data_IF_565251095954
#
_entry.id   IF_565251095954
#
_cell.length_a   1.000
_cell.length_b   1.000
_cell.length_c   1.000
_cell.angle_alpha   90.00
_cell.angle_beta   90.00
_cell.angle_gamma   90.00
#
_symmetry.space_group_name_H-M   'P 1'
#
loop_
_entity.id
_entity.type
_entity.pdbx_description
1 polymer ?
#
# COMPACT_ATOMS: atom_id res chain seq x y z
N UNK A 1 37.79 -11.65 5.32
CA UNK A 1 37.63 -10.87 6.32
C UNK A 1 36.21 -10.30 6.15
N UNK A 2 35.42 -10.33 7.41
CA UNK A 2 33.96 -10.43 7.79
C UNK A 2 33.92 -8.68 7.91
N UNK A 3 32.64 -8.18 7.62
CA UNK A 3 32.75 -6.31 7.68
C UNK A 3 31.80 -6.29 9.15
N UNK A 4 32.18 -5.39 8.77
CA UNK A 4 31.89 -4.90 10.78
C UNK A 4 30.32 -4.32 10.71
N UNK A 5 29.36 -4.54 11.46
CA UNK A 5 27.74 -4.32 11.25
C UNK A 5 27.34 -2.73 11.06
N UNK A 6 28.52 -2.09 11.15
CA UNK A 6 28.19 -0.74 10.32
C UNK A 6 28.40 -0.48 9.19
N UNK A 7 29.60 -1.21 8.33
CA UNK A 7 29.71 -1.46 7.34
C UNK A 7 28.64 -2.70 6.02
N UNK A 8 27.92 -3.29 7.35
CA UNK A 8 26.81 -4.09 6.54
C UNK A 8 25.69 -3.54 6.63
N UNK A 9 25.33 -2.19 7.27
CA UNK A 9 24.22 -1.61 7.51
C UNK A 9 24.06 -0.38 6.57
N UNK A 10 25.43 0.22 5.79
CA UNK A 10 25.89 1.12 5.05
C UNK A 10 25.53 0.96 3.65
N UNK A 11 26.11 -0.38 3.35
CA UNK A 11 25.62 -1.60 2.01
C UNK A 11 24.39 -1.77 1.82
N UNK A 12 23.77 -1.92 3.24
CA UNK A 12 22.37 -2.52 2.53
C UNK A 12 21.45 -0.92 2.10
N UNK A 13 21.75 0.24 3.25
CA UNK A 13 21.11 1.13 2.50
C UNK A 13 21.78 1.53 1.17
N UNK A 14 22.66 1.92 1.01
CA UNK A 14 23.39 2.05 -0.25
C UNK A 14 22.64 0.99 -1.75
N UNK A 15 22.70 -0.54 -1.40
CA UNK A 15 21.55 -1.52 -2.53
C UNK A 15 20.38 -0.71 -2.75
N UNK A 16 19.74 -0.70 -1.27
CA UNK A 16 18.57 0.15 -1.49
C UNK A 16 18.21 1.11 -2.30
N UNK A 17 18.76 2.31 -1.84
CA UNK A 17 18.71 3.22 -2.59
C UNK A 17 18.82 3.09 -4.35
N UNK A 18 19.57 2.05 -4.55
CA UNK A 18 20.44 2.05 -5.80
C UNK A 18 19.21 1.15 -6.65
N UNK A 19 18.43 0.48 -5.95
CA UNK A 19 17.40 -0.03 -6.60
C UNK A 19 16.14 0.49 -6.68
N UNK A 20 15.93 1.42 -5.75
CA UNK A 20 14.81 2.69 -5.56
C UNK A 20 14.91 2.97 -7.30
N UNK A 21 16.62 3.98 -7.43
CA UNK A 21 17.00 4.58 -8.34
C UNK A 21 16.84 3.76 -9.62
N UNK A 22 16.84 2.35 -9.75
CA UNK A 22 16.72 1.76 -11.15
C UNK A 22 15.19 1.78 -11.01
N UNK A 23 14.35 1.29 -10.29
CA UNK A 23 13.26 1.32 -10.23
C UNK A 23 12.59 2.41 -10.62
N UNK A 24 12.79 3.82 -10.43
CA UNK A 24 12.40 4.87 -11.00
C UNK A 24 12.97 4.87 -12.65
N UNK A 25 13.65 4.76 -13.26
CA UNK A 25 14.60 4.72 -14.08
C UNK A 25 13.26 3.38 -15.19
N UNK A 26 13.26 2.21 -14.36
CA UNK A 26 12.65 1.64 -15.55
C UNK A 26 11.19 2.18 -15.59
N UNK A 27 10.35 2.55 -14.22
CA UNK A 27 9.29 3.71 -14.36
C UNK A 27 8.86 4.21 -15.59
N UNK A 28 9.58 4.97 -15.87
CA UNK A 28 10.10 6.42 -16.55
C UNK A 28 10.17 5.51 -18.24
N UNK A 29 10.29 4.48 -17.96
CA UNK A 29 10.72 3.77 -19.45
C UNK A 29 11.61 3.85 -20.20
N UNK A 30 12.86 4.22 -19.09
CA UNK A 30 14.24 4.30 -19.74
C UNK A 30 15.14 3.39 -19.89
N UNK A 31 14.89 2.22 -19.51
CA UNK A 31 15.28 0.79 -19.77
C UNK A 31 13.54 0.00 -20.36
N UNK A 32 13.12 0.16 -21.53
CA UNK A 32 12.01 -0.35 -21.71
C UNK A 32 11.88 -2.34 -21.29
N UNK A 33 10.82 -2.48 -21.20
CA UNK A 33 10.06 -4.11 -21.20
C UNK A 33 10.89 -4.95 -22.12
N UNK A 34 11.35 -6.09 -21.52
CA UNK A 34 11.76 -6.99 -22.65
C UNK A 34 13.32 -6.59 -23.11
N UNK A 35 13.98 -5.09 -22.31
CA UNK A 35 15.52 -5.03 -22.54
C UNK A 35 16.08 -5.51 -21.23
N UNK A 36 17.58 -5.71 -21.73
CA UNK A 36 18.64 -5.95 -21.01
C UNK A 36 19.32 -5.06 -20.36
N UNK A 37 18.88 -4.64 -19.10
CA UNK A 37 19.94 -4.12 -18.40
C UNK A 37 21.39 -3.84 -18.67
N UNK A 38 21.77 -2.74 -18.39
CA UNK A 38 23.31 -3.06 -18.60
C UNK A 38 24.47 -3.60 -17.11
N UNK A 39 25.85 -4.38 -17.69
CA UNK A 39 26.30 -4.81 -16.74
C UNK A 39 26.63 -4.56 -15.01
N UNK A 40 26.82 -5.77 -14.62
CA UNK A 40 26.92 -5.39 -13.36
C UNK A 40 28.20 -4.28 -13.17
N UNK A 41 29.33 -4.32 -13.82
CA UNK A 41 30.22 -3.35 -13.59
C UNK A 41 29.78 -1.93 -14.42
N UNK A 42 28.88 -1.77 -15.14
CA UNK A 42 29.19 -1.00 -16.10
C UNK A 42 27.58 -0.13 -15.55
N UNK A 43 27.11 -0.52 -14.49
CA UNK A 43 25.39 -0.25 -13.33
C UNK A 43 26.67 0.40 -12.03
N UNK A 44 27.78 -0.53 -11.88
CA UNK A 44 28.49 0.10 -10.46
C UNK A 44 29.25 1.45 -11.02
N UNK A 45 29.90 1.57 -12.03
CA UNK A 45 30.41 2.59 -12.66
C UNK A 45 29.54 3.81 -12.68
N UNK A 46 28.31 3.59 -13.12
CA UNK A 46 27.00 4.54 -13.52
C UNK A 46 26.45 5.02 -12.47
N UNK A 47 26.43 4.43 -11.15
CA UNK A 47 26.17 4.96 -10.04
C UNK A 47 26.77 4.60 -8.63
N UNK A 48 28.35 4.77 -9.16
CA UNK A 48 29.63 4.77 -7.92
C UNK A 48 29.59 3.90 -6.97
N UNK A 49 28.94 2.93 -7.23
CA UNK A 49 28.79 1.36 -6.28
C UNK A 49 29.34 0.56 -6.85
N UNK A 50 29.96 -0.24 -5.65
CA UNK A 50 30.39 -1.78 -5.61
C UNK A 50 29.52 -2.78 -6.48
N UNK A 51 29.86 -4.00 -6.89
CA UNK A 51 29.07 -4.76 -7.47
C UNK A 51 28.38 -5.61 -6.83
N UNK A 52 28.82 -5.56 -5.77
CA UNK A 52 27.77 -6.85 -4.55
C UNK A 52 26.76 -5.74 -4.30
N UNK A 53 26.61 -4.43 -4.30
CA UNK A 53 25.66 -3.55 -4.08
C UNK A 53 24.66 -3.41 -5.44
N UNK A 54 25.10 -3.45 -6.33
CA UNK A 54 24.37 -3.67 -7.45
C UNK A 54 23.75 -5.02 -7.75
N UNK A 55 24.16 -5.82 -7.24
CA UNK A 55 23.36 -7.67 -7.20
C UNK A 55 22.75 -7.71 -6.34
N UNK A 56 22.66 -6.85 -5.26
CA UNK A 56 21.80 -6.74 -3.86
C UNK A 56 20.53 -5.86 -4.40
N UNK A 57 20.75 -4.78 -4.84
CA UNK A 57 19.72 -4.18 -5.77
C UNK A 57 18.68 -5.00 -6.94
N UNK A 58 19.37 -5.75 -7.93
CA UNK A 58 18.76 -6.83 -8.69
C UNK A 58 17.54 -7.84 -7.97
N UNK A 59 18.19 -8.05 -6.94
CA UNK A 59 17.80 -9.20 -6.55
C UNK A 59 16.25 -8.86 -5.78
N UNK A 60 17.02 -7.10 -5.16
CA UNK A 60 15.78 -6.65 -4.39
C UNK A 60 14.87 -6.25 -5.58
N UNK A 61 14.86 -5.91 -6.93
CA UNK A 61 14.14 -5.77 -7.61
C UNK A 61 13.40 -6.99 -8.95
N UNK A 62 14.14 -7.86 -8.54
CA UNK A 62 13.71 -9.53 -8.53
C UNK A 62 12.62 -9.80 -8.12
N UNK A 63 12.86 -9.59 -7.21
CA UNK A 63 11.35 -9.92 -5.92
C UNK A 63 10.34 -9.41 -5.80
N UNK A 64 10.36 -8.16 -6.33
CA UNK A 64 9.32 -7.46 -7.04
C UNK A 64 8.88 -7.36 -8.22
N UNK A 65 9.33 -8.76 -9.24
CA UNK A 65 8.54 -8.74 -10.76
C UNK A 65 9.12 -7.89 -11.75
N UNK A 66 10.17 -6.80 -11.14
CA UNK A 66 10.55 -5.99 -12.15
C UNK A 66 11.70 -6.27 -12.82
N UNK A 67 12.40 -7.16 -12.38
CA UNK A 67 13.79 -7.79 -13.35
C UNK A 67 13.51 -9.33 -13.39
N UNK A 68 14.30 -10.13 -14.44
CA UNK A 68 14.85 -11.04 -14.11
C UNK A 68 16.03 -11.37 -14.78
N UNK A 69 17.29 -11.55 -13.74
CA UNK A 69 18.30 -12.10 -13.98
C UNK A 69 18.34 -13.39 -14.73
N UNK A 70 19.60 -13.49 -15.65
CA UNK A 70 19.57 -15.05 -16.22
C UNK A 70 21.12 -14.93 -16.61
N UNK A 71 21.66 -16.65 -16.34
CA UNK A 71 23.28 -16.45 -16.33
C UNK A 71 23.50 -16.02 -17.85
N UNK A 72 24.56 -15.58 -18.42
CA UNK A 72 25.48 -15.54 -19.44
C UNK A 72 24.17 -14.46 -20.63
N UNK A 73 23.35 -14.49 -20.45
CA UNK A 73 22.01 -13.52 -20.78
C UNK A 73 22.22 -11.75 -20.37
N UNK A 74 22.40 -11.70 -19.09
CA UNK A 74 21.97 -10.29 -18.46
C UNK A 74 20.90 -10.26 -17.56
N UNK A 75 20.91 -9.46 -17.30
CA UNK A 75 19.32 -9.35 -16.58
C UNK A 75 18.22 -7.93 -17.31
N UNK A 76 17.48 -9.01 -17.60
CA UNK A 76 16.56 -8.51 -18.28
C UNK A 76 14.84 -7.99 -17.71
N UNK A 77 14.71 -6.37 -18.17
CA UNK A 77 13.27 -5.83 -17.77
C UNK A 77 11.92 -6.62 -18.20
N UNK A 78 11.62 -6.60 -17.00
CA UNK A 78 10.16 -7.84 -17.04
C UNK A 78 8.89 -6.64 -17.69
N UNK A 79 8.06 -7.24 -18.23
CA UNK A 79 6.67 -6.21 -18.48
C UNK A 79 5.69 -6.30 -17.51
N UNK A 80 5.21 -5.05 -17.07
CA UNK A 80 4.32 -4.38 -15.98
C UNK A 80 3.17 -5.61 -15.27
N UNK A 81 2.86 -6.66 -16.04
CA UNK A 81 2.10 -7.50 -16.07
C UNK A 81 2.89 -8.68 -14.43
N UNK A 82 3.79 -8.34 -15.00
CA UNK A 82 4.69 -9.53 -13.70
C UNK A 82 5.14 -8.83 -12.25
N UNK A 83 4.96 -7.69 -12.36
CA UNK A 83 5.27 -6.67 -11.47
C UNK A 83 4.41 -6.63 -9.93
N UNK A 84 4.58 -6.91 -8.90
CA UNK A 84 3.59 -7.43 -7.88
C UNK A 84 3.64 -5.87 -7.50
N UNK A 85 2.56 -5.53 -7.53
CA UNK A 85 1.40 -4.14 -6.89
C UNK A 85 1.10 -4.20 -5.83
N UNK A 86 1.04 -5.35 -4.99
CA UNK A 86 0.62 -5.47 -3.54
C UNK A 86 2.17 -4.80 -3.11
N UNK A 87 3.34 -4.65 -3.15
CA UNK A 87 4.46 -4.60 -2.52
C UNK A 87 4.43 -2.76 -2.23
N UNK A 88 4.90 -2.74 -0.92
CA UNK A 88 4.77 -1.25 -1.12
C UNK A 88 5.65 -0.47 -1.02
N UNK A 89 7.15 -0.78 -1.56
CA UNK A 89 7.74 -0.04 -1.83
C UNK A 89 7.72 0.27 -3.65
N UNK A 90 7.41 -1.28 -4.05
CA UNK A 90 7.23 -0.88 -5.43
C UNK A 90 6.22 0.33 -5.54
N UNK A 91 4.88 0.18 -4.60
CA UNK A 91 3.99 1.34 -5.23
C UNK A 91 4.73 3.05 -5.05
N UNK A 92 5.34 3.15 -3.73
CA UNK A 92 5.36 4.09 -3.18
C UNK A 92 6.61 4.81 -4.17
N UNK A 93 7.57 3.79 -4.88
CA UNK A 93 8.38 4.71 -6.08
C UNK A 93 7.44 4.70 -7.34
N UNK A 94 6.32 4.22 -7.60
CA UNK A 94 5.79 4.17 -8.96
C UNK A 94 5.03 5.55 -8.50
N UNK A 95 3.84 5.82 -7.33
CA UNK A 95 3.23 6.49 -6.84
C UNK A 95 4.15 8.12 -6.84
N UNK A 96 3.68 8.86 -7.86
CA UNK A 96 4.22 10.22 -8.39
C UNK A 96 3.46 11.53 -8.07
N UNK A 97 3.79 12.43 -8.42
CA UNK A 97 2.36 13.41 -8.42
C UNK A 97 2.00 13.76 -10.05
N UNK A 98 2.65 13.28 -10.92
CA UNK A 98 1.94 13.34 -11.97
C UNK A 98 0.72 12.10 -12.58
N UNK A 99 1.15 11.35 -11.50
CA UNK A 99 0.59 9.77 -11.76
C UNK A 99 -0.22 9.41 -10.47
N UNK A 100 -0.55 10.09 -9.59
CA UNK A 100 -1.55 10.42 -8.57
C UNK A 100 -2.92 9.78 -8.93
N UNK A 101 -3.73 10.88 -9.21
CA UNK A 101 -4.82 10.34 -9.29
C UNK A 101 -5.21 8.74 -10.43
N UNK A 102 -4.42 8.69 -11.22
CA UNK A 102 -4.56 7.37 -11.34
C UNK A 102 -4.33 6.43 -11.24
N UNK A 103 -3.12 6.40 -10.46
CA UNK A 103 -3.01 5.27 -8.79
C UNK A 103 -3.93 4.90 -7.83
N UNK A 104 -4.69 6.44 -7.68
CA UNK A 104 -5.93 6.25 -6.63
C UNK A 104 -7.19 6.12 -7.42
N UNK A 105 -7.49 6.20 -8.78
CA UNK A 105 -8.58 5.07 -9.12
C UNK A 105 -8.52 4.10 -9.29
N UNK A 106 -7.42 3.64 -9.87
CA UNK A 106 -7.19 2.28 -9.84
C UNK A 106 -7.41 1.22 -8.15
N UNK A 107 -6.68 1.85 -7.37
CA UNK A 107 -6.88 1.50 -6.26
C UNK A 107 -8.41 1.28 -5.41
N UNK A 108 -9.57 2.49 -5.91
CA UNK A 108 -10.40 2.87 -5.41
C UNK A 108 -11.19 1.77 -6.35
N UNK A 109 -11.11 1.46 -7.13
CA UNK A 109 -12.10 0.11 -7.78
C UNK A 109 -11.75 -0.97 -7.12
N UNK A 110 -10.42 -1.42 -6.61
CA UNK A 110 -10.01 -2.40 -6.09
C UNK A 110 -10.65 -2.78 -4.67
N UNK A 111 -10.23 -1.56 -3.80
CA UNK A 111 -11.20 -0.95 -2.43
C UNK A 111 -12.61 -1.34 -2.76
N UNK A 112 -13.33 -0.74 -3.15
CA UNK A 112 -14.69 -0.84 -3.69
C UNK A 112 -15.05 -2.31 -3.87
N UNK A 113 -14.43 -3.06 -4.92
CA UNK A 113 -14.73 -4.33 -4.73
C UNK A 113 -14.65 -5.58 -3.74
N UNK A 114 -13.95 -5.04 -3.18
CA UNK A 114 -12.91 -5.70 -1.32
C UNK A 114 -13.77 -5.12 -0.04
N UNK A 115 -13.63 -4.43 0.12
CA UNK A 115 -14.04 -3.89 1.31
C UNK A 115 -15.44 -4.37 1.62
N UNK A 116 -16.34 -4.12 0.89
CA UNK A 116 -17.61 -4.49 1.03
C UNK A 116 -17.75 -5.98 1.75
N UNK A 117 -16.99 -6.69 0.66
CA UNK A 117 -17.22 -7.68 1.55
C UNK A 117 -16.19 -8.72 2.76
N UNK A 118 -14.95 -7.94 3.06
CA UNK A 118 -14.61 -7.50 4.10
C UNK A 118 -15.17 -7.31 5.39
N UNK A 119 -16.13 -6.23 5.56
CA UNK A 119 -17.15 -6.04 6.37
C UNK A 119 -18.12 -7.06 6.89
N UNK A 120 -18.71 -7.57 5.57
CA UNK A 120 -19.59 -9.23 5.58
C UNK A 120 -19.24 -10.01 6.22
N UNK A 121 -17.84 -10.03 5.98
CA UNK A 121 -17.13 -11.34 6.52
C UNK A 121 -16.74 -11.26 7.67
N UNK A 122 -16.30 -9.82 8.48
CA UNK A 122 -15.88 -9.10 9.87
C UNK A 122 -17.64 -9.06 11.03
N UNK A 123 -18.72 -9.18 10.49
CA UNK A 123 -19.67 -9.63 10.71
C UNK A 123 -20.00 -10.80 11.48
N UNK A 124 -19.69 -11.78 10.70
CA UNK A 124 -19.62 -13.42 10.78
C UNK A 124 -18.29 -13.80 11.82
N UNK A 125 -17.36 -13.43 11.91
CA UNK A 125 -16.02 -13.85 12.07
C UNK A 125 -15.34 -13.40 13.19
N UNK A 126 -15.65 -11.46 12.98
CA UNK A 126 -15.28 -11.03 14.51
C UNK A 126 -14.83 -11.57 15.76
N UNK A 127 -14.28 -11.60 16.36
CA UNK A 127 -14.12 -11.58 18.29
C UNK A 127 -14.62 -10.60 18.99
N UNK A 128 -14.76 -10.76 20.26
CA UNK A 128 -15.76 -9.69 20.68
C UNK A 128 -14.38 -8.56 20.85
N UNK A 129 -12.84 -9.19 21.47
CA UNK A 129 -11.99 -8.22 21.82
C UNK A 129 -11.92 -7.12 20.01
N UNK A 130 -12.08 -8.28 19.04
CA UNK A 130 -12.16 -6.97 17.85
C UNK A 130 -13.11 -6.39 17.68
N UNK A 131 -14.34 -6.21 17.77
CA UNK A 131 -15.53 -5.87 18.10
C UNK A 131 -15.55 -4.18 18.59
N UNK A 132 -14.97 -4.71 20.07
CA UNK A 132 -14.53 -3.72 21.27
C UNK A 132 -13.27 -2.71 20.80
N UNK A 133 -12.55 -3.35 19.87
CA UNK A 133 -11.30 -2.20 19.46
C UNK A 133 -11.86 -1.31 18.17
N UNK A 134 -12.56 -2.04 16.95
CA UNK A 134 -13.42 -0.99 16.36
C UNK A 134 -14.19 -0.22 17.16
N UNK A 135 -15.15 -0.03 17.68
CA UNK A 135 -15.83 0.59 18.89
C UNK A 135 -14.97 1.57 18.91
N UNK A 136 -14.03 1.41 19.61
CA UNK A 136 -12.67 2.27 19.89
C UNK A 136 -12.14 3.62 19.09
N UNK A 137 -12.06 2.66 17.91
CA UNK A 137 -11.70 3.69 16.72
C UNK A 137 -12.27 4.24 16.76
N UNK A 138 -13.87 3.70 15.98
CA UNK A 138 -15.30 4.77 15.86
C UNK A 138 -15.27 6.30 17.26
N UNK A 139 -14.96 5.46 18.08
CA UNK A 139 -15.12 6.76 19.45
C UNK A 139 -13.84 7.85 19.27
N UNK A 140 -13.12 7.72 18.75
CA UNK A 140 -11.57 8.32 18.50
C UNK A 140 -12.17 9.12 17.31
N UNK A 141 -12.85 8.45 16.19
CA UNK A 141 -12.71 9.23 15.31
C UNK A 141 -14.25 9.93 15.00
N UNK A 142 -15.27 9.89 16.52
CA UNK A 142 -16.32 10.90 16.65
C UNK A 142 -15.84 12.18 17.55
N UNK A 143 -14.88 11.89 18.63
CA UNK A 143 -13.50 13.42 18.98
C UNK A 143 -13.18 13.60 18.23
N UNK A 144 -13.08 13.35 16.73
CA UNK A 144 -12.19 14.37 16.40
C UNK A 144 -13.22 15.41 15.63
N UNK A 145 -14.69 15.06 15.33
CA UNK A 145 -15.70 15.78 14.88
C UNK A 145 -15.74 17.10 16.19
N UNK A 146 -15.22 17.44 16.63
CA UNK A 146 -15.13 18.31 17.37
C UNK A 146 -14.15 19.13 17.84
N UNK A 147 -12.48 18.17 17.53
CA UNK A 147 -11.07 18.94 17.83
C UNK A 147 -10.17 18.12 16.21
N UNK A 148 -10.60 18.80 15.40
CA UNK A 148 -10.25 18.08 13.77
C UNK A 148 -8.25 18.32 13.95
N UNK A 149 -7.78 17.10 14.35
CA UNK A 149 -6.24 16.67 13.83
C UNK A 149 -6.41 15.94 12.21
N UNK A 150 -5.77 16.07 11.26
CA UNK A 150 -5.52 15.74 10.42
C UNK A 150 -4.84 14.46 10.27
N UNK A 151 -3.99 14.56 10.59
CA UNK A 151 -2.51 13.69 11.11
C UNK A 151 -3.44 12.30 12.11
N UNK A 152 -3.96 13.00 12.88
CA UNK A 152 -4.50 11.79 13.93
C UNK A 152 -5.67 11.19 13.21
N UNK A 153 -6.90 11.71 12.41
CA UNK A 153 -7.65 11.33 11.35
C UNK A 153 -7.60 10.00 10.42
N UNK A 154 -6.37 10.66 9.68
CA UNK A 154 -5.69 9.60 8.89
C UNK A 154 -5.34 8.75 9.46
N UNK A 155 -4.45 8.26 10.39
CA UNK A 155 -4.20 7.54 11.62
C UNK A 155 -5.32 6.21 11.76
N UNK A 156 -6.62 6.98 12.60
CA UNK A 156 -7.46 6.41 12.70
C UNK A 156 -8.10 5.54 11.57
N UNK A 157 -8.54 6.03 10.72
CA UNK A 157 -9.21 5.83 9.68
C UNK A 157 -8.97 4.69 8.96
N UNK A 158 -7.23 4.97 8.77
CA UNK A 158 -6.22 4.03 8.37
C UNK A 158 -6.87 2.63 9.45
N UNK A 159 -6.73 2.84 10.53
CA UNK A 159 -6.44 1.77 11.58
C UNK A 159 -7.92 0.96 11.81
N UNK A 160 -8.92 2.08 11.19
CA UNK A 160 -10.69 1.47 11.62
C UNK A 160 -10.15 0.20 10.19
N UNK A 161 -10.34 0.77 8.77
CA UNK A 161 -10.14 -0.28 7.97
C UNK A 161 -9.38 -1.16 7.86
N UNK A 162 -8.09 -1.11 8.12
CA UNK A 162 -7.36 -2.31 8.56
C UNK A 162 -7.80 -3.48 9.31
N UNK A 163 -8.30 -2.60 10.49
CA UNK A 163 -9.07 -3.98 11.45
C UNK A 163 -9.80 -4.59 11.01
N UNK A 164 -10.67 -4.28 10.08
CA UNK A 164 -12.00 -5.12 9.49
C UNK A 164 -11.43 -6.08 8.24
N UNK A 165 -10.28 -5.34 7.62
CA UNK A 165 -9.77 -6.29 6.51
C UNK A 165 -9.20 -7.94 7.62
N UNK A 166 -8.42 -7.54 8.68
CA UNK A 166 -8.10 -8.90 9.85
C UNK A 166 -9.24 -8.92 10.81
N UNK A 167 -10.67 -8.56 10.55
CA UNK A 167 -11.49 -9.20 11.04
C UNK A 167 -12.24 -9.75 10.35
N UNK A 168 -12.16 -9.89 9.18
CA UNK A 168 -13.00 -11.01 8.08
C UNK A 168 -12.00 -12.45 7.95
N UNK A 169 -10.94 -12.03 8.84
CA UNK A 169 -10.30 -13.91 9.07
C UNK A 169 -9.69 -14.58 7.99
N UNK A 170 -9.82 -14.22 6.57
CA UNK A 170 -9.13 -13.80 5.27
C UNK A 170 -8.03 -13.52 5.22
N UNK A 171 -6.53 -14.06 5.04
CA UNK A 171 -5.29 -13.95 4.79
C UNK A 171 -4.99 -13.34 3.77
N UNK A 172 -5.58 -13.71 2.75
CA UNK A 172 -6.00 -13.08 1.56
C UNK A 172 -6.32 -11.31 1.58
N UNK A 173 -7.32 -11.23 2.43
CA UNK A 173 -8.22 -10.20 2.31
C UNK A 173 -6.93 -8.97 3.04
N UNK A 174 -6.76 -9.52 4.84
CA UNK A 174 -6.14 -9.01 5.40
C UNK A 174 -4.14 -8.64 4.51
N UNK A 175 -4.15 -9.35 3.81
CA UNK A 175 -2.41 -9.03 2.83
C UNK A 175 -2.85 -7.60 1.92
N UNK A 176 -3.72 -7.19 1.79
CA UNK A 176 -4.81 -5.89 1.47
C UNK A 176 -4.77 -4.84 1.86
N UNK A 177 -4.71 -4.91 2.98
CA UNK A 177 -4.40 -3.67 4.66
C UNK A 177 -3.18 -2.87 4.07
N UNK A 178 -2.01 -3.98 3.89
CA UNK A 178 -0.77 -3.22 3.98
C UNK A 178 -0.68 -2.41 2.27
N UNK A 179 -1.68 -2.96 1.05
CA UNK A 179 -1.91 -1.83 0.30
C UNK A 179 -2.44 -0.45 0.50
N UNK A 180 -3.64 -0.67 1.05
CA UNK A 180 -4.55 0.48 1.94
C UNK A 180 -3.44 1.10 2.44
N UNK A 181 -2.50 1.06 3.11
CA UNK A 181 -1.69 1.85 4.30
C UNK A 181 -0.81 2.86 2.98
N UNK A 182 -0.33 2.01 2.32
CA UNK A 182 0.76 2.52 1.31
C UNK A 182 -0.07 3.84 0.14
N UNK A 183 -1.43 3.62 0.14
CA UNK A 183 -2.03 4.61 -0.71
C UNK A 183 -2.77 5.67 -0.16
N UNK A 184 -3.31 4.70 0.73
CA UNK A 184 -4.62 5.75 1.62
C UNK A 184 -3.91 6.89 2.30
N UNK A 185 -2.58 7.53 3.00
CA UNK A 185 -2.21 8.08 3.37
C UNK A 185 -1.86 9.24 2.43
N UNK A 186 -1.46 9.03 1.28
CA UNK A 186 -1.43 9.85 0.57
C UNK A 186 -2.52 10.62 -0.05
N UNK A 187 -3.58 9.87 -0.54
CA UNK A 187 -4.67 10.16 -1.18
C UNK A 187 -5.38 10.76 -0.13
N UNK A 188 -5.49 10.35 1.15
CA UNK A 188 -5.97 10.78 2.26
C UNK A 188 -5.85 12.87 2.00
N UNK A 189 -3.97 12.43 2.07
CA UNK A 189 -3.75 13.77 2.48
C UNK A 189 -3.68 14.76 1.14
N UNK A 190 -4.27 14.39 0.58
CA UNK A 190 -4.68 15.31 -0.74
C UNK A 190 -6.09 15.39 -0.92
N UNK A 191 -7.33 15.02 -0.18
CA UNK A 191 -8.67 14.89 -0.58
C UNK A 191 -8.98 15.56 0.68
N UNK A 192 -8.40 15.74 1.91
CA UNK A 192 -8.84 15.64 3.14
C UNK A 192 -9.12 17.46 3.38
N UNK A 193 -10.50 18.08 2.77
CA UNK A 193 -10.72 20.02 3.63
C UNK A 193 -10.48 19.95 5.04
N UNK A 194 -10.06 19.76 6.08
CA UNK A 194 -9.85 19.61 7.30
C UNK A 194 -11.39 19.60 7.95
N UNK A 195 -11.82 18.26 7.73
CA UNK A 195 -12.94 17.49 8.28
C UNK A 195 -13.21 16.23 8.84
N UNK A 196 -14.28 15.74 9.25
CA UNK A 196 -14.24 14.55 9.85
C UNK A 196 -15.27 14.15 8.30
N UNK A 197 -14.87 12.79 7.70
CA UNK A 197 -15.48 12.40 6.43
C UNK A 197 -16.90 11.43 6.88
N UNK A 198 -18.02 11.43 6.85
CA UNK A 198 -18.84 10.13 6.65
C UNK A 198 -19.17 9.63 8.08
N UNK A 199 -19.28 10.03 9.18
CA UNK A 199 -19.12 9.60 10.61
C UNK A 199 -20.27 8.58 10.74
N UNK A 200 -21.27 8.88 10.40
CA UNK A 200 -22.42 8.15 10.13
C UNK A 200 -22.53 6.82 9.41
N UNK A 201 -21.93 6.73 8.20
CA UNK A 201 -21.37 5.66 7.26
C UNK A 201 -20.33 4.89 8.26
N UNK A 202 -20.02 5.21 8.68
CA UNK A 202 -18.93 4.66 9.72
C UNK A 202 -19.68 3.94 10.71
N UNK A 203 -20.20 4.56 11.42
CA UNK A 203 -20.99 4.07 12.79
C UNK A 203 -21.91 3.04 12.31
N UNK A 204 -22.82 2.81 10.77
CA UNK A 204 -23.61 1.64 10.47
C UNK A 204 -22.27 0.71 9.70
N UNK A 205 -21.34 0.53 9.71
CA UNK A 205 -20.51 -0.01 9.65
C UNK A 205 -20.52 -1.15 10.75
N UNK A 206 -20.01 -0.13 12.09
CA UNK A 206 -19.87 -0.43 13.45
C UNK A 206 -20.65 -1.81 13.63
N UNK A 207 -21.93 -0.78 14.00
CA UNK A 207 -23.54 -1.49 14.75
C UNK A 207 -23.87 -2.80 14.07
N UNK A 208 -23.54 -2.91 12.47
CA UNK A 208 -24.00 -4.14 11.85
C UNK A 208 -22.42 -5.48 11.69
N UNK A 209 -21.28 -4.85 11.93
CA UNK A 209 -20.34 -5.89 12.41
C UNK A 209 -20.36 -6.29 13.53
N UNK A 210 -21.32 -5.16 14.90
CA UNK A 210 -21.27 -6.15 15.95
C UNK A 210 -22.50 -6.46 16.27
N UNK A 211 -23.74 -6.22 15.77
CA UNK A 211 -24.70 -7.11 15.45
C UNK A 211 -24.70 -8.41 14.96
N UNK A 212 -23.20 -8.96 14.32
CA UNK A 212 -23.65 -10.04 13.13
C UNK A 212 -24.64 -9.79 12.21
N UNK A 213 -24.88 -8.66 11.54
CA UNK A 213 -25.45 -8.29 10.32
C UNK A 213 -24.96 -8.39 8.77
N UNK A 214 -24.65 -9.52 8.56
CA UNK A 214 -23.60 -9.73 6.81
C UNK A 214 -24.20 -8.33 5.89
N UNK A 215 -25.33 -8.64 5.39
CA UNK A 215 -25.70 -7.90 4.21
C UNK A 215 -25.66 -6.59 4.56
N UNK A 216 -26.18 -6.19 5.82
CA UNK A 216 -26.07 -4.93 6.47
C UNK A 216 -24.72 -4.14 6.38
N UNK A 217 -23.81 -4.88 6.84
CA UNK A 217 -22.14 -4.04 6.88
C UNK A 217 -21.70 -4.33 5.13
N UNK A 218 -22.22 -4.90 4.69
CA UNK A 218 -21.87 -5.19 2.75
C UNK A 218 -22.42 -3.58 2.28
N UNK A 219 -24.00 -3.13 2.51
CA UNK A 219 -24.61 -2.31 2.20
C UNK A 219 -24.20 -0.73 2.84
N UNK A 220 -23.24 -0.90 4.06
CA UNK A 220 -23.47 0.46 4.37
C UNK A 220 -21.92 0.68 4.44
N UNK A 221 -21.04 -0.32 3.99
CA UNK A 221 -19.67 -0.05 3.24
C UNK A 221 -19.92 0.67 1.69
N UNK A 222 -20.27 -0.14 1.20
CA UNK A 222 -20.81 -0.05 -0.11
C UNK A 222 -21.33 1.27 -0.68
N UNK A 223 -21.96 1.99 0.92
CA UNK A 223 -22.53 3.37 0.79
C UNK A 223 -21.68 4.12 1.19
N UNK A 224 -20.68 3.98 2.21
CA UNK A 224 -19.12 4.90 2.38
C UNK A 224 -18.82 5.09 0.97
N UNK A 225 -18.34 4.11 0.29
CA UNK A 225 -17.42 3.76 -0.96
C UNK A 225 -17.72 4.84 -2.14
N UNK A 226 -18.93 4.58 -2.53
CA UNK A 226 -20.14 4.98 -3.71
C UNK A 226 -20.00 6.71 -3.51
N UNK A 227 -20.14 7.25 -2.26
CA UNK A 227 -20.11 8.99 -2.45
C UNK A 227 -19.14 9.51 -2.94
N UNK A 228 -18.73 9.87 -3.69
CA UNK A 228 -18.02 10.82 -4.26
C UNK A 228 -17.43 11.71 -3.00
N UNK A 229 -16.41 11.70 -3.10
CA UNK A 229 -15.51 12.58 -1.92
C UNK A 229 -15.89 13.88 -2.90
N UNK A 230 -16.86 14.71 -2.45
CA UNK A 230 -16.84 16.28 -2.83
C UNK A 230 -14.90 16.82 -3.30
N UNK A 231 -15.11 17.22 -4.63
CA UNK A 231 -14.08 17.24 -5.07
C UNK A 231 -14.57 18.84 -5.69
N UNK A 232 -14.44 20.03 -4.49
CA UNK A 232 -13.88 21.14 -4.95
C UNK A 232 -12.75 21.76 -5.11
#
# INVERSE_FOLDING_TARGET
MSLSTQQLAAQKNLSYVLAEKLAQRILKGEYAAGSILPGEMELGDLFGVSRTAVREAVKTLAAKGMLLPRPRIGTRVMPRSHWNFLDKELIAWWMTKDNFSHVVEEFLIMRNSLEPQACALAAINSNEQQRTRLAQLMTQMTELQTAFDRQRWIEVDMAYHELIYEMSGNPFMTSFANLFRSIYYNYFTAITDNEVIKLDLHQAIVDAITHGEEQAAFDACLALLKEPVAHR
#
